data_IF_581777867092
#
_entry.id   IF_581777867092
#
_cell.length_a   1.000
_cell.length_b   1.000
_cell.length_c   1.000
_cell.angle_alpha   90.00
_cell.angle_beta   90.00
_cell.angle_gamma   90.00
#
_symmetry.space_group_name_H-M   'P 1'
#
loop_
_entity.id
_entity.type
_entity.pdbx_description
1 polymer ?
#
# COMPACT_ATOMS: atom_id res chain seq x y z
N UNK A 1 -28.53 -18.32 4.46
CA UNK A 1 -28.21 -17.38 5.19
C UNK A 1 -26.69 -17.50 5.80
N UNK A 2 -26.23 -18.52 6.04
CA UNK A 2 -24.98 -18.65 6.49
C UNK A 2 -23.95 -18.03 5.72
N UNK A 3 -24.00 -18.51 4.61
CA UNK A 3 -23.24 -18.64 3.23
C UNK A 3 -22.81 -17.00 2.99
N UNK A 4 -23.87 -16.39 2.84
CA UNK A 4 -23.72 -14.83 2.69
C UNK A 4 -22.99 -13.94 4.11
N UNK A 5 -23.67 -14.27 4.84
CA UNK A 5 -23.16 -13.79 6.62
C UNK A 5 -21.30 -14.18 6.26
N UNK A 6 -20.90 -15.31 6.01
CA UNK A 6 -19.56 -16.00 6.00
C UNK A 6 -18.51 -14.58 4.79
N UNK A 7 -19.49 -14.75 3.53
CA UNK A 7 -18.94 -14.11 2.46
C UNK A 7 -18.57 -12.52 3.35
N UNK A 8 -19.43 -12.03 3.98
CA UNK A 8 -19.27 -10.50 3.93
C UNK A 8 -18.83 -10.10 5.04
N UNK A 9 -18.62 -11.45 5.75
CA UNK A 9 -17.03 -11.33 7.03
C UNK A 9 -15.88 -11.07 6.10
N UNK A 10 -15.76 -12.24 5.39
CA UNK A 10 -14.18 -12.00 4.29
C UNK A 10 -14.58 -10.84 3.70
N UNK A 11 -14.89 -10.35 3.06
CA UNK A 11 -14.97 -9.22 2.14
C UNK A 11 -14.71 -7.80 3.18
N UNK A 12 -15.17 -7.89 4.44
CA UNK A 12 -15.05 -6.93 5.02
C UNK A 12 -13.49 -6.75 6.07
N UNK A 13 -13.29 -8.00 6.36
CA UNK A 13 -12.04 -8.32 6.73
C UNK A 13 -10.70 -7.77 5.92
N UNK A 14 -10.89 -8.63 4.39
CA UNK A 14 -10.16 -7.92 3.92
C UNK A 14 -9.58 -6.71 3.21
N UNK A 15 -11.20 -6.00 3.08
CA UNK A 15 -11.23 -4.67 2.48
C UNK A 15 -10.43 -3.86 3.91
N UNK A 16 -10.64 -3.96 5.39
CA UNK A 16 -9.44 -3.36 6.66
C UNK A 16 -8.22 -4.15 6.34
N UNK A 17 -8.06 -4.72 6.04
CA UNK A 17 -6.32 -5.36 5.87
C UNK A 17 -5.96 -4.61 4.80
N UNK A 18 -6.61 -5.13 4.27
CA UNK A 18 -5.87 -3.98 2.58
C UNK A 18 -6.01 -2.26 2.88
N UNK A 19 -6.98 -1.93 3.04
CA UNK A 19 -6.65 -0.63 3.32
C UNK A 19 -5.36 -0.26 4.46
N UNK A 20 -5.37 -0.78 5.92
CA UNK A 20 -4.09 -0.69 6.63
C UNK A 20 -3.11 -0.88 5.77
N UNK A 21 -2.70 -1.39 5.12
CA UNK A 21 -1.43 -2.08 4.40
C UNK A 21 -1.36 -0.68 3.40
N UNK A 22 -2.36 0.00 3.05
CA UNK A 22 -2.33 0.49 1.73
C UNK A 22 -1.99 2.13 2.75
N UNK A 23 -2.46 2.51 3.60
CA UNK A 23 -2.15 3.70 4.65
C UNK A 23 -1.01 3.65 5.14
N UNK A 24 -0.43 2.53 5.97
CA UNK A 24 0.59 2.07 6.60
C UNK A 24 1.99 2.52 5.28
N UNK A 25 2.02 2.07 4.39
CA UNK A 25 2.95 2.30 3.10
C UNK A 25 3.11 3.58 2.72
N UNK A 26 1.81 4.13 2.83
CA UNK A 26 1.54 5.67 2.39
C UNK A 26 2.21 6.70 3.32
N UNK A 27 1.92 6.43 4.59
CA UNK A 27 2.20 7.27 5.43
C UNK A 27 3.67 7.17 6.11
N UNK A 28 4.28 5.48 5.92
CA UNK A 28 5.70 5.17 5.97
C UNK A 28 6.40 6.23 4.87
N UNK A 29 6.16 6.14 3.80
CA UNK A 29 6.39 6.81 2.09
C UNK A 29 6.63 8.56 2.80
N UNK A 30 5.91 8.83 3.06
CA UNK A 30 5.82 10.48 3.28
C UNK A 30 6.70 10.46 4.36
N UNK A 31 6.82 9.84 5.63
CA UNK A 31 7.65 10.27 6.26
C UNK A 31 9.48 9.86 6.61
N UNK A 32 9.62 8.98 5.35
CA UNK A 32 11.20 8.83 4.84
C UNK A 32 11.64 10.13 4.41
N UNK A 33 12.96 10.44 4.30
CA UNK A 33 14.09 11.64 3.72
C UNK A 33 13.70 10.95 2.63
N UNK A 34 13.93 12.61 1.72
CA UNK A 34 14.23 12.20 0.13
C UNK A 34 15.00 12.20 -0.15
N UNK A 35 16.00 12.02 0.69
CA UNK A 35 17.93 12.03 -0.04
C UNK A 35 18.01 10.15 -0.02
N UNK A 36 16.95 9.73 0.97
CA UNK A 36 17.18 8.22 0.96
C UNK A 36 16.34 6.70 -0.47
N UNK A 37 16.05 7.75 -1.34
CA UNK A 37 15.15 7.35 -2.08
C UNK A 37 16.31 7.05 -3.47
N UNK A 38 17.05 7.59 -3.74
CA UNK A 38 17.57 7.73 -4.91
C UNK A 38 19.09 6.86 -4.45
N UNK A 39 19.43 6.28 -3.42
CA UNK A 39 20.24 5.27 -2.76
C UNK A 39 20.04 4.13 -3.19
N UNK A 40 18.64 3.95 -3.40
CA UNK A 40 17.87 2.62 -3.25
C UNK A 40 17.18 2.42 -4.54
N UNK A 41 16.96 3.35 -5.03
CA UNK A 41 16.20 2.87 -6.45
C UNK A 41 16.31 3.78 -7.39
N UNK A 42 16.32 3.62 -8.54
CA UNK A 42 15.91 4.29 -9.99
C UNK A 42 14.89 5.49 -10.00
N UNK A 43 14.04 5.58 -8.64
CA UNK A 43 12.80 5.99 -8.76
C UNK A 43 13.03 6.86 -7.85
N UNK A 44 12.09 8.42 -7.78
CA UNK A 44 12.33 9.32 -7.17
C UNK A 44 11.33 8.95 -5.74
N UNK A 45 11.13 9.60 -4.54
CA UNK A 45 10.45 9.99 -3.26
C UNK A 45 8.81 10.14 -3.97
N UNK A 46 8.58 11.22 -4.70
CA UNK A 46 7.77 11.91 -5.12
C UNK A 46 7.00 10.85 -6.03
N UNK A 47 7.42 9.86 -6.70
CA UNK A 47 6.31 8.59 -7.57
C UNK A 47 5.85 7.58 -6.18
N UNK A 48 6.57 7.30 -5.47
CA UNK A 48 5.78 6.35 -4.30
C UNK A 48 5.12 7.31 -3.93
N UNK A 49 5.26 8.04 -3.52
CA UNK A 49 3.80 9.10 -2.63
C UNK A 49 2.66 8.91 -3.07
N UNK A 50 2.81 9.39 -4.87
CA UNK A 50 2.08 9.12 -5.70
C UNK A 50 1.57 8.04 -6.05
N UNK A 51 2.29 7.30 -6.34
CA UNK A 51 1.76 5.68 -6.03
C UNK A 51 1.15 4.93 -4.52
N UNK A 52 1.37 5.71 -3.64
CA UNK A 52 1.09 4.68 -2.53
C UNK A 52 -0.48 5.92 -1.95
N UNK A 53 -0.21 6.97 -2.34
CA UNK A 53 -1.44 7.68 -2.35
C UNK A 53 -2.60 7.05 -3.23
N UNK A 54 -2.20 7.26 -4.26
CA UNK A 54 -3.45 6.70 -5.50
C UNK A 54 -3.97 5.39 -4.93
N UNK A 55 -3.04 4.10 -4.36
CA UNK A 55 -3.58 2.96 -3.87
C UNK A 55 -4.35 3.13 -2.79
N UNK A 56 -3.92 3.87 -1.47
CA UNK A 56 -4.98 4.29 -0.33
C UNK A 56 -6.62 4.76 -0.83
N UNK A 57 -6.02 5.70 -1.94
CA UNK A 57 -7.54 6.53 -2.33
C UNK A 57 -8.72 5.44 -3.15
N UNK A 58 -7.64 4.79 -4.08
CA UNK A 58 -8.63 3.32 -4.71
C UNK A 58 -9.51 2.25 -3.93
N UNK A 59 -8.80 2.38 -2.78
CA UNK A 59 -9.32 1.53 -1.60
C UNK A 59 -10.54 1.84 -1.01
N UNK A 60 -10.55 3.55 -1.00
CA UNK A 60 -11.61 4.50 -0.10
C UNK A 60 -12.76 4.45 -1.24
N UNK A 61 -12.27 4.98 -2.56
CA UNK A 61 -13.48 4.80 -3.81
C UNK A 61 -13.66 4.12 -4.15
N UNK A 62 -12.99 2.35 -3.74
CA UNK A 62 -14.30 0.77 -4.26
C UNK A 62 -14.23 0.55 -3.03
N UNK A 63 -15.63 -0.17 -2.76
CA UNK A 63 -15.64 -1.07 -1.30
C UNK A 63 -15.33 -2.20 -1.90
N UNK A 64 -15.25 -2.81 -3.03
CA UNK A 64 -14.63 -4.01 -3.28
C UNK A 64 -13.09 -4.47 -3.49
N UNK A 65 -12.79 -5.04 -2.74
CA UNK A 65 -11.21 -5.25 -2.46
C UNK A 65 -10.55 -6.51 -3.49
N UNK A 66 -11.21 -6.63 -4.58
CA UNK A 66 -11.04 -7.36 -5.13
C UNK A 66 -11.03 -6.83 -6.57
N UNK A 67 -11.70 -5.97 -6.73
CA UNK A 67 -11.24 -5.14 -7.96
C UNK A 67 -10.03 -4.53 -8.56
N UNK A 68 -9.35 -4.72 -9.66
CA UNK A 68 -8.15 -4.90 -10.14
C UNK A 68 -7.39 -3.91 -10.05
N UNK A 69 -8.35 -2.56 -9.92
CA UNK A 69 -7.18 -1.73 -8.99
C UNK A 69 -7.15 -1.40 -7.57
N UNK A 70 -7.79 -2.20 -7.12
CA UNK A 70 -7.23 -2.56 -5.70
C UNK A 70 -6.59 -3.63 -5.16
N UNK A 71 -6.19 -4.07 -6.46
CA UNK A 71 -5.17 -5.33 -6.40
C UNK A 71 -3.99 -4.67 -6.90
N UNK A 72 -3.86 -4.14 -7.67
CA UNK A 72 -2.43 -3.44 -8.45
C UNK A 72 -2.22 -2.24 -7.28
N UNK A 73 -3.13 -1.71 -6.46
CA UNK A 73 -2.67 -0.97 -5.41
C UNK A 73 -2.00 -1.46 -4.36
N UNK A 74 -2.49 -2.71 -3.82
CA UNK A 74 -2.21 -3.56 -2.67
C UNK A 74 -0.74 -3.89 -3.55
N UNK A 75 -0.30 -3.97 -4.30
CA UNK A 75 0.59 -4.93 -5.11
C UNK A 75 1.46 -3.70 -4.96
N UNK A 76 1.47 -2.54 -5.18
CA UNK A 76 2.20 -1.50 -5.34
C UNK A 76 2.56 -1.04 -3.63
N UNK A 77 1.68 -0.86 -2.68
CA UNK A 77 1.54 -1.14 -1.32
C UNK A 77 2.93 -1.81 -0.77
N UNK A 78 2.86 -3.25 -1.09
CA UNK A 78 3.33 -4.41 -1.17
C UNK A 78 4.69 -3.98 -1.22
N UNK A 79 5.14 -3.91 -2.54
CA UNK A 79 6.30 -3.55 -2.76
C UNK A 79 6.95 -2.59 -2.38
N UNK A 80 6.44 -1.23 -2.27
CA UNK A 80 6.68 -0.15 -1.36
C UNK A 80 7.55 -0.43 0.08
N UNK A 81 6.61 -1.69 0.78
CA UNK A 81 7.04 -2.23 2.24
C UNK A 81 8.17 -2.98 2.25
N UNK A 82 8.47 -4.09 1.48
CA UNK A 82 8.94 -5.05 1.63
C UNK A 82 10.54 -4.59 0.81
N UNK A 83 10.30 -4.18 -0.38
CA UNK A 83 11.36 -3.78 -1.26
C UNK A 83 12.25 -2.20 -0.82
N UNK A 84 11.22 -1.42 -0.94
CA UNK A 84 11.95 -0.07 -1.10
C UNK A 84 12.16 0.54 0.67
N UNK A 85 11.15 0.45 1.87
CA UNK A 85 11.44 0.29 3.02
C UNK A 85 12.11 -0.25 3.54
N UNK A 86 13.12 -1.56 3.34
CA UNK A 86 14.08 -2.63 3.64
C UNK A 86 15.24 -1.87 3.76
N UNK A 87 15.44 -1.92 1.97
CA UNK A 87 16.43 -0.52 1.34
C UNK A 87 17.34 0.62 2.13
N UNK A 88 15.92 1.22 2.33
CA UNK A 88 15.98 2.60 2.83
C UNK A 88 16.36 2.28 4.20
N UNK A 89 15.98 1.23 4.70
CA UNK A 89 16.73 1.05 6.54
C UNK A 89 17.60 0.30 6.44
N UNK A 90 18.33 -0.31 5.47
CA UNK A 90 19.59 -0.97 5.38
C UNK A 90 20.84 -0.15 5.01
N UNK A 91 20.38 0.59 4.40
CA UNK A 91 21.46 1.68 3.92
C UNK A 91 21.55 3.08 5.18
N UNK A 92 20.48 3.29 6.15
CA UNK A 92 20.76 4.10 6.99
C UNK A 92 21.37 3.44 8.43
N UNK A 93 21.53 2.28 8.62
CA UNK A 93 21.82 2.01 9.82
C UNK A 93 23.26 1.78 9.83
#
# INVERSE_FOLDING_TARGET
MLFSGLQGLIEISLFVIFAGLKLWAFIDCVRRPQQAFPAVGRQSKLLWVILTGIAALVQLAFWDPIFLLNIAGIVVALIYLFDIRIKITEITR
#
